data_IF_672930473401
#
_entry.id   IF_672930473401
#
_cell.length_a   1.000
_cell.length_b   1.000
_cell.length_c   1.000
_cell.angle_alpha   90.00
_cell.angle_beta   90.00
_cell.angle_gamma   90.00
#
_symmetry.space_group_name_H-M   'P 1'
#
loop_
_entity.id
_entity.type
_entity.pdbx_description
1 polymer ?
#
# COMPACT_ATOMS: atom_id res chain seq x y z
N UNK A 1 18.59 -8.03 -14.15
CA UNK A 1 17.74 -6.38 -13.68
C UNK A 1 17.62 -6.28 -15.62
N UNK A 2 16.03 -6.86 -15.89
CA UNK A 2 15.66 -6.53 -17.08
C UNK A 2 15.17 -5.23 -17.67
N UNK A 3 16.04 -4.16 -17.51
CA UNK A 3 15.78 -3.03 -17.94
C UNK A 3 15.73 -3.40 -19.41
N UNK A 4 14.25 -2.60 -20.12
CA UNK A 4 14.14 -3.09 -21.19
C UNK A 4 15.40 -1.96 -22.13
N UNK A 5 16.39 -2.19 -22.79
CA UNK A 5 17.43 -0.99 -23.11
C UNK A 5 16.52 -0.14 -24.43
N UNK A 6 15.60 -0.28 -24.79
CA UNK A 6 15.02 0.55 -25.85
C UNK A 6 13.82 1.68 -25.44
N UNK A 7 13.50 1.82 -24.31
CA UNK A 7 12.57 2.86 -23.75
C UNK A 7 13.48 3.20 -22.55
N UNK A 8 13.58 4.97 -22.84
CA UNK A 8 13.65 5.58 -21.56
C UNK A 8 13.21 6.13 -20.70
N UNK A 9 12.91 4.77 -19.97
CA UNK A 9 12.27 4.67 -18.42
C UNK A 9 12.74 4.33 -17.18
N UNK A 10 12.55 5.95 -16.89
CA UNK A 10 13.09 6.15 -15.33
C UNK A 10 12.28 5.95 -14.48
N UNK A 11 12.69 5.12 -13.42
CA UNK A 11 12.00 4.22 -12.58
C UNK A 11 12.27 4.72 -10.81
N UNK A 12 10.77 5.40 -10.46
CA UNK A 12 10.47 4.93 -8.53
C UNK A 12 10.85 4.03 -8.29
N UNK A 13 11.14 3.34 -7.66
CA UNK A 13 10.84 1.80 -6.93
C UNK A 13 10.60 1.85 -6.01
N UNK A 14 8.52 1.77 -5.85
CA UNK A 14 7.91 2.04 -4.15
C UNK A 14 7.84 0.68 -3.65
N UNK A 15 7.67 1.12 -2.42
CA UNK A 15 7.30 0.15 -1.46
C UNK A 15 5.98 0.75 -0.34
N UNK A 16 5.40 -0.47 0.11
CA UNK A 16 4.36 0.05 0.96
C UNK A 16 4.58 -0.72 2.06
N UNK A 17 4.84 -1.86 2.28
CA UNK A 17 4.46 -2.77 3.60
C UNK A 17 5.92 -3.34 3.88
N UNK A 18 5.85 -2.76 5.44
CA UNK A 18 6.47 -3.47 5.89
C UNK A 18 6.36 -4.45 7.04
N UNK A 19 7.11 -4.92 7.67
CA UNK A 19 6.60 -6.06 8.63
C UNK A 19 7.98 -6.54 9.61
N UNK A 20 7.46 -6.78 11.11
CA UNK A 20 8.58 -7.30 12.09
C UNK A 20 7.98 -7.95 13.17
N UNK A 21 8.94 -8.75 14.12
CA UNK A 21 7.96 -9.21 15.18
C UNK A 21 7.93 -8.69 16.27
N UNK A 22 6.95 -7.70 15.81
CA UNK A 22 6.18 -6.64 16.90
C UNK A 22 5.09 -6.35 16.49
N UNK A 23 4.54 -5.27 16.14
CA UNK A 23 3.43 -4.81 15.57
C UNK A 23 3.04 -4.82 14.59
N UNK A 24 3.72 -4.84 13.15
CA UNK A 24 3.82 -4.46 12.11
C UNK A 24 3.87 -6.22 11.85
N UNK A 25 3.08 -6.98 12.05
CA UNK A 25 2.76 -8.02 11.45
C UNK A 25 3.21 -8.40 10.09
N UNK A 26 3.52 -9.91 9.58
CA UNK A 26 3.91 -9.93 8.63
C UNK A 26 2.50 -10.45 7.34
N UNK A 27 2.12 -9.50 6.49
CA UNK A 27 1.02 -10.10 5.13
C UNK A 27 1.84 -9.75 3.94
N UNK A 28 0.69 -10.22 3.41
CA UNK A 28 0.99 -10.44 1.75
C UNK A 28 1.60 -9.17 1.03
N UNK A 29 3.11 -9.30 0.81
CA UNK A 29 3.93 -8.25 0.24
C UNK A 29 4.35 -7.55 0.98
N UNK A 30 4.69 -7.55 2.17
CA UNK A 30 5.30 -6.75 3.06
C UNK A 30 6.71 -7.65 3.42
N UNK A 31 7.85 -6.63 3.55
CA UNK A 31 8.95 -6.71 3.65
C UNK A 31 9.57 -7.11 5.03
N UNK A 32 10.42 -7.35 5.45
CA UNK A 32 11.53 -7.22 6.39
C UNK A 32 12.14 -6.06 6.51
N UNK A 33 12.57 -5.91 7.16
CA UNK A 33 13.90 -4.75 7.75
C UNK A 33 15.33 -5.54 6.50
N UNK A 34 15.73 -6.27 6.93
CA UNK A 34 16.80 -7.51 6.13
C UNK A 34 16.82 -7.48 4.87
N UNK A 35 15.20 -7.75 4.19
CA UNK A 35 14.92 -8.08 2.87
C UNK A 35 15.26 -6.56 1.98
N UNK A 36 14.67 -5.59 2.84
CA UNK A 36 14.49 -4.36 2.44
C UNK A 36 15.80 -4.01 2.26
N UNK A 37 17.20 -3.71 3.03
CA UNK A 37 18.32 -3.96 2.88
C UNK A 37 19.16 -4.83 1.87
N UNK A 38 18.80 -5.89 1.94
CA UNK A 38 19.18 -6.64 0.22
C UNK A 38 19.05 -6.11 -1.03
N UNK A 39 17.39 -5.64 -0.86
CA UNK A 39 16.90 -5.21 -2.09
C UNK A 39 18.13 -3.96 -2.33
N UNK A 40 18.11 -2.94 -1.59
CA UNK A 40 18.48 -1.78 -2.11
C UNK A 40 20.71 -2.39 -2.27
N UNK A 41 20.80 -2.87 -1.57
CA UNK A 41 22.09 -3.46 -1.89
C UNK A 41 21.98 -4.37 -3.47
N UNK A 42 21.10 -4.95 -3.65
CA UNK A 42 21.34 -5.45 -5.04
C UNK A 42 20.92 -4.75 -6.15
N UNK A 43 20.33 -3.42 -6.37
CA UNK A 43 20.01 -2.18 -6.63
C UNK A 43 21.21 -1.34 -6.89
N UNK A 44 21.95 -1.70 -5.92
CA UNK A 44 23.52 -0.81 -6.11
C UNK A 44 23.71 0.48 -5.58
N UNK A 45 24.09 0.88 -4.51
CA UNK A 45 23.88 2.30 -3.86
C UNK A 45 23.95 3.45 -4.85
N UNK A 46 24.95 3.19 -5.72
CA UNK A 46 25.68 4.23 -6.78
C UNK A 46 24.35 4.79 -8.00
N UNK A 47 23.24 3.38 -8.22
CA UNK A 47 22.12 3.88 -8.73
C UNK A 47 21.25 4.72 -8.34
N UNK A 48 20.72 4.45 -6.89
CA UNK A 48 20.28 5.09 -6.17
C UNK A 48 20.51 6.67 -6.08
N UNK A 49 19.63 7.61 -6.34
CA UNK A 49 19.60 9.11 -5.86
C UNK A 49 18.86 9.10 -4.86
N UNK A 50 19.19 10.40 -4.62
CA UNK A 50 18.62 11.01 -3.56
C UNK A 50 17.60 11.95 -3.88
N UNK A 51 16.51 11.48 -3.69
CA UNK A 51 15.55 12.01 -3.56
C UNK A 51 15.36 13.52 -4.13
N UNK A 52 15.78 15.06 -3.87
CA UNK A 52 16.22 15.89 -4.51
C UNK A 52 16.87 16.67 -5.54
N UNK A 53 17.81 15.07 -5.73
CA UNK A 53 18.77 15.02 -6.75
C UNK A 53 18.20 14.58 -8.27
N UNK A 54 17.16 13.24 -7.71
CA UNK A 54 16.62 12.59 -8.77
C UNK A 54 15.51 13.46 -9.37
N UNK A 55 14.94 14.07 -8.68
CA UNK A 55 13.86 15.34 -8.93
C UNK A 55 14.30 16.51 -9.95
N UNK A 56 15.61 17.04 -10.05
CA UNK A 56 16.46 17.63 -10.47
C UNK A 56 16.34 17.30 -11.81
N UNK A 57 17.20 16.21 -11.34
CA UNK A 57 17.48 15.53 -13.07
C UNK A 57 16.47 14.87 -14.05
N UNK A 58 15.15 14.60 -13.10
CA UNK A 58 14.41 14.18 -13.93
C UNK A 58 13.68 15.68 -14.77
N UNK A 59 13.65 16.61 -14.18
CA UNK A 59 13.22 18.34 -14.40
C UNK A 59 14.07 18.34 -15.41
N UNK A 60 15.34 18.56 -15.43
CA UNK A 60 16.42 18.89 -16.84
C UNK A 60 16.72 17.45 -17.67
N UNK A 61 16.07 16.72 -17.36
CA UNK A 61 16.11 15.83 -18.60
C UNK A 61 17.63 14.79 -18.87
N UNK A 62 18.61 15.00 -17.49
CA UNK A 62 19.54 14.30 -16.96
C UNK A 62 19.84 12.99 -16.60
N UNK A 63 18.44 12.68 -16.29
CA UNK A 63 18.29 11.06 -15.69
C UNK A 63 18.88 10.08 -16.52
N UNK A 64 19.58 9.23 -16.60
CA UNK A 64 20.55 7.92 -16.63
C UNK A 64 19.45 6.88 -16.54
N UNK A 65 19.40 6.14 -17.71
CA UNK A 65 18.59 4.50 -17.02
C UNK A 65 18.80 3.62 -16.10
N UNK A 66 20.15 4.01 -15.89
CA UNK A 66 20.26 3.30 -14.31
C UNK A 66 20.23 3.76 -13.22
N UNK A 67 19.77 4.84 -13.33
CA UNK A 67 19.65 5.91 -12.07
C UNK A 67 18.03 5.69 -11.67
N UNK A 68 18.07 5.35 -10.42
CA UNK A 68 16.68 5.34 -9.73
C UNK A 68 16.13 6.32 -8.63
N UNK A 69 15.32 6.77 -7.98
CA UNK A 69 14.72 6.88 -6.90
C UNK A 69 14.10 5.83 -5.94
N UNK A 70 14.04 5.80 -4.41
CA UNK A 70 13.58 5.37 -3.48
C UNK A 70 11.85 6.11 -3.23
N UNK A 71 10.81 5.10 -3.21
CA UNK A 71 9.59 5.86 -2.95
C UNK A 71 8.77 5.19 -1.98
N UNK A 72 7.84 5.71 -0.91
CA UNK A 72 7.22 5.27 -0.57
C UNK A 72 5.52 5.71 -0.54
N UNK A 73 4.91 4.68 -0.68
CA UNK A 73 3.18 5.58 -0.61
C UNK A 73 2.47 5.24 0.90
N UNK A 74 1.18 5.75 0.30
CA UNK A 74 0.37 5.81 1.42
C UNK A 74 0.33 5.77 3.15
N UNK A 75 1.59 6.57 3.48
CA UNK A 75 1.74 7.28 4.65
C UNK A 75 1.31 6.15 6.23
N UNK A 76 2.13 5.11 5.40
CA UNK A 76 2.56 3.73 6.48
C UNK A 76 3.54 3.82 7.61
N UNK A 77 2.90 3.90 8.74
CA UNK A 77 3.72 3.93 9.94
C UNK A 77 5.01 2.81 9.82
N UNK A 78 4.69 1.69 9.85
CA UNK A 78 6.04 0.59 9.35
C UNK A 78 6.75 1.16 8.27
N UNK A 79 6.79 2.12 7.71
CA UNK A 79 8.00 3.04 6.67
C UNK A 79 9.12 3.70 7.70
N UNK A 80 7.87 4.39 8.72
CA UNK A 80 8.81 4.97 9.42
C UNK A 80 9.71 4.00 10.43
N UNK A 81 8.59 3.01 11.01
CA UNK A 81 9.21 2.44 11.97
C UNK A 81 10.57 1.15 11.57
N UNK A 82 10.17 1.06 10.56
CA UNK A 82 11.24 0.15 9.96
C UNK A 82 12.40 0.30 8.43
N UNK A 83 11.39 0.93 7.63
CA UNK A 83 12.16 1.60 6.75
C UNK A 83 13.11 2.69 6.56
N UNK A 84 12.52 3.51 7.22
CA UNK A 84 13.57 5.01 7.72
C UNK A 84 14.72 4.81 7.79
N UNK A 85 14.84 3.97 9.47
CA UNK A 85 15.81 3.46 9.99
C UNK A 85 17.22 2.90 8.81
N UNK A 86 16.81 2.02 7.76
CA UNK A 86 17.65 1.62 6.81
C UNK A 86 17.82 2.89 6.24
N UNK A 87 16.92 3.50 5.66
CA UNK A 87 17.51 4.63 5.00
C UNK A 87 18.18 5.63 5.42
N UNK A 88 18.27 5.99 6.23
CA UNK A 88 19.43 6.80 7.48
C UNK A 88 20.45 6.04 7.87
N UNK A 89 21.01 4.66 7.49
CA UNK A 89 22.30 4.01 7.84
C UNK A 89 22.77 4.02 6.34
N UNK A 90 22.10 4.12 5.50
CA UNK A 90 22.53 4.11 3.74
C UNK A 90 22.91 5.12 3.16
N UNK A 91 22.14 6.22 3.96
CA UNK A 91 22.41 7.67 3.65
C UNK A 91 21.57 7.76 2.31
N UNK A 92 20.27 7.23 2.28
CA UNK A 92 19.87 7.35 1.01
C UNK A 92 18.39 8.32 1.59
N UNK A 93 17.75 9.71 0.57
CA UNK A 93 17.30 10.15 1.10
C UNK A 93 15.98 9.50 -0.17
N UNK A 94 14.49 9.76 -0.08
CA UNK A 94 13.52 9.31 -0.75
C UNK A 94 12.72 10.18 -0.38
N UNK A 95 11.07 9.94 -1.33
CA UNK A 95 10.02 10.60 -1.62
C UNK A 95 9.00 9.50 -0.91
N UNK A 96 7.91 10.25 0.19
CA UNK A 96 7.44 9.64 0.58
C UNK A 96 6.17 10.02 0.20
N UNK A 97 5.18 9.67 -0.29
CA UNK A 97 3.89 9.86 -1.23
C UNK A 97 2.67 9.84 -0.04
N UNK A 98 1.84 11.22 0.76
CA UNK A 98 1.34 11.01 1.58
C UNK A 98 -0.26 11.39 0.84
N UNK A 99 -1.31 10.82 1.34
CA UNK A 99 -2.92 11.37 0.93
C UNK A 99 -3.35 11.86 2.04
N UNK A 100 -3.95 13.12 2.02
CA UNK A 100 -4.13 14.07 3.39
C UNK A 100 -5.24 13.82 4.14
N UNK A 101 -6.05 12.90 3.44
CA UNK A 101 -7.28 12.74 4.83
C UNK A 101 -6.92 11.74 6.20
N UNK A 102 -5.46 11.21 5.60
CA UNK A 102 -4.93 10.28 6.80
C UNK A 102 -4.79 11.62 8.06
N UNK A 103 -4.63 12.73 7.80
CA UNK A 103 -4.15 13.83 8.72
C UNK A 103 -5.28 14.74 9.15
N UNK A 104 -6.58 14.08 8.48
CA UNK A 104 -7.77 14.77 9.63
C UNK A 104 -8.68 13.29 9.82
N UNK A 105 -8.04 12.15 10.58
CA UNK A 105 -8.45 11.28 11.12
C UNK A 105 -9.73 10.55 10.31
N UNK A 106 -9.15 10.32 8.84
CA UNK A 106 -10.51 10.16 7.70
C UNK A 106 -9.32 8.86 7.09
N UNK A 107 -8.63 8.36 7.59
CA UNK A 107 -8.24 7.09 6.51
C UNK A 107 -8.61 5.89 5.39
N UNK A 108 -7.99 5.64 4.09
CA UNK A 108 -8.71 5.17 3.48
C UNK A 108 -8.73 3.32 4.53
N UNK A 109 -9.99 3.05 4.47
CA UNK A 109 -10.20 1.83 5.39
C UNK A 109 -9.57 0.97 4.86
N UNK A 110 -9.37 0.56 3.68
CA UNK A 110 -8.77 -0.51 3.88
C UNK A 110 -7.19 -1.08 4.56
N UNK A 111 -6.30 0.09 5.08
CA UNK A 111 -5.61 -0.46 5.78
C UNK A 111 -5.42 -1.15 7.35
N UNK A 112 -6.85 -0.82 7.83
CA UNK A 112 -7.59 -0.80 8.80
C UNK A 112 -7.97 -2.21 8.69
N UNK A 113 -8.54 -2.72 7.37
CA UNK A 113 -9.36 -3.73 7.23
C UNK A 113 -7.95 -5.01 6.93
N UNK A 114 -6.78 -4.21 6.50
CA UNK A 114 -5.79 -5.21 6.19
C UNK A 114 -5.17 -5.83 7.78
N UNK A 115 -5.18 -4.66 8.65
CA UNK A 115 -4.92 -4.65 9.60
C UNK A 115 -5.58 -5.95 10.51
N UNK A 116 -6.69 -5.78 10.65
CA UNK A 116 -7.75 -6.70 11.02
C UNK A 116 -7.85 -8.12 10.74
N UNK A 117 -7.18 -8.25 9.14
CA UNK A 117 -7.34 -9.75 8.76
C UNK A 117 -6.16 -10.07 9.60
N UNK A 118 -5.04 -9.42 9.57
CA UNK A 118 -3.69 -10.20 9.84
C UNK A 118 -3.97 -9.96 11.04
N UNK A 119 -4.34 -9.61 11.89
CA UNK A 119 -4.36 -9.43 13.53
C UNK A 119 -5.40 -10.13 14.36
N UNK A 120 -6.69 -10.47 13.97
CA UNK A 120 -7.41 -10.91 14.51
C UNK A 120 -8.29 -11.92 14.68
N UNK A 121 -7.63 -12.87 13.30
CA UNK A 121 -7.77 -14.22 13.11
C UNK A 121 -6.41 -15.17 13.60
N UNK A 122 -6.75 -16.44 13.61
CA UNK A 122 -5.73 -17.41 13.99
C UNK A 122 -5.43 -17.82 12.22
N UNK A 123 -5.97 -18.10 10.82
CA UNK A 123 -5.27 -17.83 10.10
C UNK A 123 -6.29 -17.33 8.53
N UNK A 124 -5.78 -16.60 7.96
CA UNK A 124 -6.75 -16.53 6.48
C UNK A 124 -7.55 -16.55 5.88
N UNK A 125 -7.89 -18.12 6.46
CA UNK A 125 -9.62 -19.33 5.81
C UNK A 125 -10.09 -18.59 6.97
N UNK A 126 -10.02 -18.59 8.39
CA UNK A 126 -10.97 -17.86 9.41
C UNK A 126 -11.08 -16.71 9.39
N UNK A 127 -10.87 -15.87 8.67
CA UNK A 127 -11.50 -14.74 7.86
C UNK A 127 -11.91 -14.88 6.93
N UNK A 128 -12.03 -15.59 5.95
CA UNK A 128 -12.84 -15.66 4.84
C UNK A 128 -13.85 -16.33 5.30
N UNK A 129 -14.34 -17.51 6.15
CA UNK A 129 -15.14 -17.90 6.67
C UNK A 129 -16.18 -17.01 7.40
N UNK A 130 -15.49 -16.38 8.56
CA UNK A 130 -16.15 -15.53 8.95
C UNK A 130 -16.82 -14.48 8.10
N UNK A 131 -16.32 -13.60 7.06
CA UNK A 131 -16.54 -12.90 6.14
C UNK A 131 -17.68 -13.40 5.26
N UNK A 132 -17.35 -14.83 5.13
CA UNK A 132 -18.55 -15.32 4.10
C UNK A 132 -19.95 -15.46 4.68
N UNK A 133 -19.91 -15.86 5.98
CA UNK A 133 -20.74 -15.80 6.65
C UNK A 133 -21.72 -14.35 7.12
N UNK A 134 -20.88 -13.52 7.24
CA UNK A 134 -21.22 -12.48 7.80
C UNK A 134 -21.93 -12.05 6.28
N UNK A 135 -21.42 -12.00 5.34
CA UNK A 135 -22.29 -11.60 3.95
C UNK A 135 -23.50 -12.82 3.85
N UNK A 136 -23.55 -13.36 4.04
CA UNK A 136 -24.92 -14.25 4.08
C UNK A 136 -25.51 -14.45 2.80
N UNK A 137 -24.34 -14.75 1.91
CA UNK A 137 -25.38 -14.48 0.31
C UNK A 137 -24.52 -15.96 -0.34
N UNK A 138 -25.44 -16.51 -1.35
CA UNK A 138 -24.91 -17.81 -1.87
C UNK A 138 -24.55 -17.26 -3.84
N UNK A 139 -23.22 -17.60 -2.95
CA UNK A 139 -22.43 -17.20 -4.02
C UNK A 139 -21.77 -18.18 -5.13
N UNK A 140 -22.59 -19.21 -5.21
CA UNK A 140 -22.11 -20.47 -6.04
C UNK A 140 -22.39 -20.00 -7.48
N UNK A 141 -23.59 -19.05 -7.76
CA UNK A 141 -23.31 -19.21 -9.22
C UNK A 141 -22.55 -17.74 -9.73
N UNK A 142 -22.11 -16.81 -8.85
CA UNK A 142 -21.19 -16.00 -9.06
C UNK A 142 -19.84 -16.50 -9.16
N UNK A 143 -19.36 -17.41 -8.59
CA UNK A 143 -18.17 -18.31 -8.88
C UNK A 143 -18.10 -18.82 -10.14
N UNK A 144 -19.26 -19.80 -10.45
CA UNK A 144 -19.19 -20.51 -12.11
C UNK A 144 -19.01 -19.55 -12.55
N UNK A 145 -19.98 -18.37 -12.88
CA UNK A 145 -19.99 -17.43 -14.03
C UNK A 145 -18.59 -16.80 -13.94
N UNK A 146 -17.57 -16.39 -13.04
CA UNK A 146 -16.34 -16.05 -12.77
C UNK A 146 -15.14 -17.41 -12.66
N UNK A 147 -15.37 -18.39 -13.47
CA UNK A 147 -14.28 -19.43 -13.03
C UNK A 147 -12.96 -19.08 -14.15
N UNK A 148 -13.14 -18.32 -15.36
CA UNK A 148 -12.47 -17.96 -15.72
C UNK A 148 -11.50 -17.03 -15.88
N UNK A 149 -11.62 -15.87 -15.08
CA UNK A 149 -11.59 -15.05 -14.20
C UNK A 149 -10.49 -15.15 -13.05
N UNK A 150 -11.00 -16.24 -12.75
CA UNK A 150 -10.29 -16.52 -10.61
C UNK A 150 -9.31 -17.60 -11.58
N UNK A 151 -9.34 -18.38 -12.96
CA UNK A 151 -7.99 -19.40 -13.05
C UNK A 151 -6.88 -18.19 -13.76
N UNK A 152 -7.39 -17.46 -14.50
CA UNK A 152 -6.81 -16.32 -15.32
C UNK A 152 -5.70 -15.55 -14.32
N UNK A 153 -6.59 -14.95 -13.10
CA UNK A 153 -6.28 -14.29 -11.84
C UNK A 153 -4.82 -15.25 -11.25
N UNK A 154 -5.11 -16.53 -10.94
CA UNK A 154 -4.47 -17.58 -10.30
C UNK A 154 -2.91 -17.49 -11.01
N UNK A 155 -2.98 -17.60 -12.69
CA UNK A 155 -1.84 -17.69 -13.22
C UNK A 155 -1.10 -16.33 -13.43
N UNK A 156 -1.83 -15.45 -13.91
CA UNK A 156 -0.98 -13.74 -13.65
C UNK A 156 -0.78 -13.99 -11.75
N UNK A 157 -1.02 -13.71 -11.04
CA UNK A 157 -0.94 -13.95 -9.75
C UNK A 157 -0.18 -15.35 -8.73
N UNK A 158 0.74 -16.48 -9.23
CA UNK A 158 0.31 -17.36 -8.64
C UNK A 158 1.04 -17.16 -6.75
N UNK A 159 1.19 -16.30 -6.57
CA UNK A 159 1.31 -16.11 -5.10
C UNK A 159 0.12 -15.99 -4.56
N UNK A 160 -1.15 -15.43 -4.63
CA UNK A 160 -2.24 -15.74 -4.03
C UNK A 160 -3.12 -16.58 -4.03
N UNK A 161 -3.88 -17.46 -3.08
CA UNK A 161 -4.55 -18.34 -2.75
C UNK A 161 -5.99 -18.24 -4.08
N UNK A 162 -6.16 -19.42 -4.14
CA UNK A 162 -7.59 -19.57 -4.74
C UNK A 162 -8.91 -18.33 -3.65
N UNK A 163 -8.89 -18.74 -2.50
CA UNK A 163 -9.52 -18.20 -1.53
C UNK A 163 -9.77 -16.61 -1.56
N UNK A 164 -7.98 -16.52 -1.58
CA UNK A 164 -7.64 -15.00 -1.76
C UNK A 164 -8.26 -14.59 -2.68
N UNK A 165 -8.11 -15.22 -4.20
CA UNK A 165 -9.00 -14.31 -5.47
C UNK A 165 -9.92 -14.26 -5.23
N UNK A 166 -10.94 -15.31 -4.88
CA UNK A 166 -12.10 -15.22 -4.60
C UNK A 166 -12.39 -14.38 -3.88
N UNK A 167 -12.28 -13.82 -2.60
CA UNK A 167 -12.13 -12.77 -1.42
C UNK A 167 -12.37 -11.52 -2.33
N UNK A 168 -11.24 -11.30 -3.42
CA UNK A 168 -10.89 -10.02 -3.90
C UNK A 168 -12.31 -10.29 -4.87
N UNK A 169 -12.39 -10.85 -5.66
CA UNK A 169 -13.45 -10.86 -6.92
C UNK A 169 -14.73 -10.48 -6.07
N UNK A 170 -15.23 -10.91 -5.42
CA UNK A 170 -15.83 -10.82 -4.22
C UNK A 170 -16.19 -9.04 -4.09
N UNK A 171 -14.85 -8.88 -3.53
CA UNK A 171 -15.23 -7.09 -2.73
C UNK A 171 -15.03 -6.42 -4.01
N UNK A 172 -14.36 -6.21 -4.83
CA UNK A 172 -14.18 -5.51 -6.08
C UNK A 172 -15.23 -5.54 -7.11
N UNK A 173 -15.92 -6.80 -7.64
CA UNK A 173 -17.07 -7.01 -8.59
C UNK A 173 -18.34 -7.14 -7.77
N UNK A 174 -18.56 -8.02 -6.66
CA UNK A 174 -19.84 -8.63 -6.30
C UNK A 174 -20.75 -7.33 -4.84
N UNK A 175 -19.44 -6.99 -4.75
CA UNK A 175 -20.35 -5.98 -3.79
C UNK A 175 -19.67 -4.45 -3.96
N UNK A 176 -20.50 -3.14 -3.72
CA UNK A 176 -19.95 -2.01 -3.57
C UNK A 176 -19.38 -1.45 -2.28
N UNK A 177 -18.61 -0.73 -2.29
CA UNK A 177 -17.51 0.40 -1.44
C UNK A 177 -18.47 0.28 -0.16
N UNK A 178 -19.63 0.23 -0.32
CA UNK A 178 -20.30 0.50 1.27
C UNK A 178 -20.90 -0.44 1.61
N UNK A 179 -21.29 -1.09 1.03
CA UNK A 179 -21.59 -3.16 1.26
C UNK A 179 -19.64 -3.79 2.00
N UNK A 180 -18.77 -3.70 1.65
CA UNK A 180 -17.65 -4.06 1.65
C UNK A 180 -17.61 -3.71 2.97
N UNK A 181 -17.54 -2.26 3.23
CA UNK A 181 -17.18 -1.76 4.16
C UNK A 181 -18.27 -1.87 5.05
N UNK A 182 -19.47 -1.70 5.22
CA UNK A 182 -20.40 -2.46 6.35
C UNK A 182 -20.15 -3.63 7.17
N UNK A 183 -20.05 -4.70 6.06
CA UNK A 183 -19.51 -6.15 6.84
C UNK A 183 -17.71 -6.18 6.99
N UNK A 184 -17.51 -5.83 6.84
CA UNK A 184 -15.94 -5.46 7.26
C UNK A 184 -16.41 -4.62 9.18
N UNK A 185 -16.63 -3.90 9.08
CA UNK A 185 -17.31 -2.75 10.10
C UNK A 185 -17.83 -3.74 11.42
N UNK A 186 -18.85 -4.53 10.86
CA UNK A 186 -19.71 -5.38 11.51
C UNK A 186 -18.62 -6.67 12.54
N UNK A 187 -18.02 -7.28 11.50
CA UNK A 187 -16.74 -7.78 12.27
C UNK A 187 -15.90 -7.42 12.63
N UNK A 188 -15.38 -5.94 12.51
CA UNK A 188 -14.35 -5.65 13.42
C UNK A 188 -15.36 -5.06 14.21
N UNK A 189 -16.32 -4.97 14.97
CA UNK A 189 -17.17 -4.53 16.26
C UNK A 189 -17.32 -5.49 16.84
N UNK A 190 -17.67 -6.21 16.14
CA UNK A 190 -17.43 -8.10 16.43
C UNK A 190 -16.76 -8.97 17.53
N UNK A 191 -15.11 -8.20 16.52
CA UNK A 191 -13.67 -8.93 17.45
C UNK A 191 -13.43 -8.00 18.36
N UNK A 192 -14.13 -6.27 18.80
CA UNK A 192 -13.93 -5.26 19.62
C UNK A 192 -12.60 -4.32 19.24
N UNK A 193 -12.53 -4.62 17.92
CA UNK A 193 -10.75 -3.67 17.02
C UNK A 193 -11.32 -2.55 17.89
N UNK A 194 -10.17 -1.36 18.28
CA UNK A 194 -10.42 -0.22 18.93
C UNK A 194 -9.52 0.27 17.12
N UNK A 195 -11.13 1.14 16.47
CA UNK A 195 -10.52 1.69 15.09
C UNK A 195 -9.70 3.28 15.51
N UNK A 196 -10.12 3.81 16.52
CA UNK A 196 -8.74 4.93 16.86
C UNK A 196 -7.46 4.56 17.35
N UNK A 197 -7.53 3.76 18.22
CA UNK A 197 -5.78 3.23 18.61
C UNK A 197 -5.50 2.77 17.23
N UNK A 198 -6.24 2.00 16.70
CA UNK A 198 -5.65 1.01 15.30
C UNK A 198 -5.34 2.27 14.19
N UNK A 199 -6.07 2.86 13.44
CA UNK A 199 -5.44 4.11 12.77
C UNK A 199 -4.11 4.95 13.08
N UNK A 200 -4.00 5.30 14.90
CA UNK A 200 -3.02 6.00 15.64
C UNK A 200 -1.67 5.18 15.38
N UNK A 201 -1.48 3.96 14.84
CA UNK A 201 -0.70 3.01 14.76
C UNK A 201 -0.34 2.92 13.39
N UNK A 202 -0.94 2.97 12.83
CA UNK A 202 -0.79 2.30 11.10
C UNK A 202 -0.14 3.67 10.76
N UNK A 203 -0.63 4.71 10.42
CA UNK A 203 -0.96 5.52 9.80
C UNK A 203 0.25 6.97 10.47
N UNK A 204 0.69 7.36 9.37
CA UNK A 204 1.68 8.54 10.19
C UNK A 204 1.27 9.61 11.02
N UNK A 205 1.68 10.23 11.69
CA UNK A 205 1.33 11.51 12.46
C UNK A 205 1.85 12.68 11.96
N UNK A 206 1.47 13.82 12.23
CA UNK A 206 1.71 14.96 11.68
C UNK A 206 3.61 15.44 11.84
N UNK A 207 3.52 14.81 13.32
CA UNK A 207 5.11 15.07 14.06
C UNK A 207 6.16 13.72 12.63
N UNK A 208 5.48 12.70 12.60
CA UNK A 208 6.46 11.97 11.15
C UNK A 208 6.58 12.73 10.24
N UNK A 209 5.83 13.36 9.58
CA UNK A 209 5.83 14.60 8.48
C UNK A 209 7.23 15.23 8.56
N UNK A 210 7.14 16.28 9.75
CA UNK A 210 8.20 16.75 10.25
C UNK A 210 9.77 15.99 10.22
N UNK A 211 9.72 14.87 11.19
CA UNK A 211 10.63 14.29 11.27
C UNK A 211 11.16 13.33 9.71
N UNK A 212 10.25 13.43 8.83
CA UNK A 212 10.71 13.09 7.40
C UNK A 212 11.70 14.24 6.87
N UNK A 213 10.79 15.47 6.92
CA UNK A 213 11.62 16.41 5.98
C UNK A 213 12.91 16.91 7.02
N UNK A 214 12.87 16.74 8.49
CA UNK A 214 13.84 17.34 9.20
C UNK A 214 15.18 16.38 8.54
N UNK A 215 14.92 15.18 8.22
CA UNK A 215 16.25 14.14 7.75
C UNK A 215 16.46 14.44 6.11
N UNK A 216 15.93 15.37 5.73
CA UNK A 216 16.17 15.61 3.91
C UNK A 216 15.61 14.92 2.91
N UNK A 217 14.42 14.25 3.59
CA UNK A 217 13.59 13.14 2.38
C UNK A 217 12.73 14.20 2.08
N UNK A 218 12.05 13.53 0.88
CA UNK A 218 10.63 14.87 0.33
C UNK A 218 9.70 14.11 0.70
N UNK A 219 8.64 15.08 1.14
CA UNK A 219 7.19 14.87 0.86
C UNK A 219 6.21 15.13 -0.56
N UNK A 220 5.93 13.99 -0.95
CA UNK A 220 4.78 14.64 -2.18
C UNK A 220 3.68 13.91 -2.07
N UNK A 221 2.58 14.90 -2.58
CA UNK A 221 1.34 14.25 -2.73
C UNK A 221 1.03 12.72 -3.00
N UNK A 222 0.13 12.37 -2.66
CA UNK A 222 -0.62 11.22 -3.29
C UNK A 222 -2.41 11.24 -3.25
N UNK A 223 -3.21 12.36 -3.20
CA UNK A 223 -4.42 12.43 -3.55
C UNK A 223 -5.06 12.88 -2.49
N UNK A 224 -6.23 13.16 -1.96
CA UNK A 224 -6.46 13.49 -0.96
C UNK A 224 -7.27 12.20 -0.10
N UNK A 225 -8.28 11.45 -0.87
CA UNK A 225 -9.25 10.41 0.15
C UNK A 225 -8.35 9.35 -1.31
N UNK A 226 -7.31 9.20 -1.05
CA UNK A 226 -6.91 8.00 -1.94
C UNK A 226 -7.63 6.43 -2.93
N UNK A 227 -8.30 7.64 -3.50
CA UNK A 227 -9.10 6.54 -4.47
C UNK A 227 -8.11 5.57 -5.45
N UNK A 228 -8.71 4.14 -5.39
CA UNK A 228 -8.10 3.51 -5.57
C UNK A 228 -7.73 3.11 -7.16
N UNK A 229 -9.24 3.76 -7.81
CA UNK A 229 -9.48 3.77 -8.84
C UNK A 229 -9.68 5.40 -9.68
N UNK A 230 -8.51 6.33 -9.52
CA UNK A 230 -8.60 7.88 -9.72
C UNK A 230 -8.64 7.95 -10.59
N UNK A 231 -8.47 6.95 -11.84
CA UNK A 231 -8.98 6.85 -12.98
C UNK A 231 -10.00 7.04 -13.98
N UNK A 232 -10.58 6.71 -12.67
CA UNK A 232 -12.23 6.63 -13.38
C UNK A 232 -13.34 7.37 -12.71
N UNK A 233 -12.63 8.21 -11.70
CA UNK A 233 -13.53 9.50 -11.41
C UNK A 233 -13.54 10.62 -12.50
N UNK A 234 -14.46 11.27 -12.64
CA UNK A 234 -14.70 12.54 -13.31
C UNK A 234 -13.63 13.71 -13.18
N UNK A 235 -13.78 14.34 -14.22
CA UNK A 235 -12.25 15.66 -14.31
C UNK A 235 -12.76 16.81 -12.90
N UNK A 236 -13.75 16.84 -12.25
CA UNK A 236 -14.25 17.44 -11.20
C UNK A 236 -13.65 17.00 -9.75
N UNK A 237 -13.83 15.74 -9.55
CA UNK A 237 -13.43 14.93 -8.94
C UNK A 237 -12.55 14.62 -8.97
N UNK A 238 -11.51 14.68 -9.44
CA UNK A 238 -9.64 14.26 -9.75
C UNK A 238 -9.31 15.57 -9.15
N UNK A 239 -9.62 16.87 -9.97
CA UNK A 239 -9.18 18.13 -8.92
C UNK A 239 -9.24 18.13 -8.21
N UNK A 240 -11.03 18.03 -7.96
CA UNK A 240 -11.04 18.12 -6.11
C UNK A 240 -10.14 17.25 -5.14
N UNK A 241 -9.49 16.15 -5.74
CA UNK A 241 -8.67 14.77 -5.27
C UNK A 241 -7.08 15.98 -4.60
N UNK A 242 -6.97 16.14 -5.84
CA UNK A 242 -5.31 17.28 -5.86
C UNK A 242 -5.31 19.12 -5.20
N UNK A 243 -7.09 19.18 -5.57
CA UNK A 243 -6.76 20.57 -4.41
C UNK A 243 -6.90 20.46 -3.29
N UNK A 244 -7.05 19.79 -3.08
CA UNK A 244 -7.49 19.32 -1.25
C UNK A 244 -6.01 19.01 -0.73
N UNK A 245 -5.05 17.97 -1.64
CA UNK A 245 -3.99 17.49 -1.13
C UNK A 245 -3.36 18.95 -0.95
#
# INVERSE_FOLDING_TARGET
MYFNKNNNFFHGIMFHHFHDDGFHKKSQGSINKDDFYKMLNFIGRNNILDADIFFDKLKNKKLKETEVCITFDDALKCQIDIALPVLEELKIKSFFFVYTSVFEEKPDNLEIFRYFRVNYFNDINEFYNSFYKVLDKDLNNFFDENLDKIKSSKDKYPFYSIEDIKFRLVRDNFLNKTEYEEIMFLMIKEKNLNYQETYKKLFFQKDDLKKIDNLGHLVGLHSHNHPTLLEKLNYDEQKNEYEKC
#
